data_IF_029870121551
#
_entry.id   IF_029870121551
#
_cell.length_a   1.000
_cell.length_b   1.000
_cell.length_c   1.000
_cell.angle_alpha   90.00
_cell.angle_beta   90.00
_cell.angle_gamma   90.00
#
_symmetry.space_group_name_H-M   'P 1'
#
loop_
_entity.id
_entity.type
_entity.pdbx_description
1 polymer ?
#
# COMPACT_ATOMS: atom_id res chain seq x y z
N UNK A 1 -2.42 -8.74 2.96
CA UNK A 1 -2.03 -7.66 1.91
C UNK A 1 -3.57 -7.11 1.37
N UNK A 2 -4.38 -7.64 0.66
CA UNK A 2 -5.80 -7.79 0.36
C UNK A 2 -6.51 -6.64 1.24
N UNK A 3 -6.59 -7.12 2.55
CA UNK A 3 -6.90 -6.22 3.40
C UNK A 3 -6.40 -4.58 4.02
N UNK A 4 -5.33 -4.41 3.67
CA UNK A 4 -4.51 -3.09 3.93
C UNK A 4 -4.60 -2.57 2.26
N UNK A 5 -4.97 -2.97 1.51
CA UNK A 5 -4.98 -2.32 0.26
C UNK A 5 -6.40 -1.66 0.03
N UNK A 6 -7.94 -2.84 0.42
CA UNK A 6 -8.71 -2.22 0.83
C UNK A 6 -9.24 -0.88 1.54
N UNK A 7 -8.34 -0.94 2.61
CA UNK A 7 -8.26 -0.10 3.66
C UNK A 7 -7.96 1.49 3.14
N UNK A 8 -6.85 1.21 2.55
CA UNK A 8 -6.11 2.37 2.27
C UNK A 8 -7.28 2.93 0.84
N UNK A 9 -7.67 2.42 -0.04
CA UNK A 9 -8.83 2.84 -1.05
C UNK A 9 -9.49 3.64 -0.63
N UNK A 10 -10.45 2.80 0.35
CA UNK A 10 -11.86 3.08 1.57
C UNK A 10 -11.00 4.89 2.26
N UNK A 11 -9.69 4.63 2.52
CA UNK A 11 -9.70 5.67 3.63
C UNK A 11 -8.88 7.15 2.34
N UNK A 12 -8.01 7.04 1.43
CA UNK A 12 -7.91 7.74 0.76
C UNK A 12 -8.95 8.32 -0.78
N UNK A 13 -9.38 7.34 -1.14
CA UNK A 13 -9.92 7.14 -2.56
C UNK A 13 -9.07 6.53 -3.71
N UNK A 14 -8.55 5.86 -3.69
CA UNK A 14 -7.75 5.58 -4.60
C UNK A 14 -7.66 3.77 -4.69
N UNK A 15 -7.15 3.88 -5.88
CA UNK A 15 -7.17 2.59 -6.55
C UNK A 15 -5.86 1.79 -6.68
N UNK A 16 -5.47 0.29 -6.13
CA UNK A 16 -4.20 -0.08 -6.21
C UNK A 16 -4.60 -1.41 -7.02
N UNK A 17 -3.08 -0.90 -8.10
CA UNK A 17 -2.73 -2.09 -9.27
C UNK A 17 -1.44 -3.08 -8.87
N UNK A 18 -1.91 -3.95 -8.44
CA UNK A 18 -0.92 -5.12 -8.09
C UNK A 18 0.00 -5.74 -9.51
N UNK A 19 0.67 -4.97 -9.76
CA UNK A 19 2.03 -5.86 -11.00
C UNK A 19 2.80 -6.52 -10.31
N UNK A 20 2.78 -7.82 -10.55
CA UNK A 20 3.96 -8.56 -10.68
C UNK A 20 3.79 -8.75 -9.08
N UNK A 21 3.26 -8.20 -8.11
CA UNK A 21 3.50 -8.61 -6.65
C UNK A 21 2.91 -9.20 -6.24
N UNK A 22 4.30 -10.60 -5.65
CA UNK A 22 3.49 -11.88 -5.12
C UNK A 22 2.70 -11.60 -3.59
N UNK A 23 1.46 -11.86 -3.62
CA UNK A 23 0.95 -11.84 -2.02
C UNK A 23 1.46 -12.31 -1.20
N UNK A 24 2.48 -11.89 -0.32
CA UNK A 24 3.14 -12.28 0.65
C UNK A 24 1.98 -12.62 1.75
N UNK A 25 1.84 -13.79 2.96
CA UNK A 25 1.32 -13.88 3.72
C UNK A 25 1.77 -13.40 5.09
N UNK A 26 2.34 -12.38 4.63
CA UNK A 26 2.96 -11.40 5.97
C UNK A 26 1.38 -10.37 6.20
N UNK A 27 1.11 -10.30 7.62
CA UNK A 27 0.27 -9.72 8.19
C UNK A 27 1.01 -8.56 8.51
N UNK A 28 0.43 -7.28 8.18
CA UNK A 28 0.87 -6.01 8.94
C UNK A 28 0.44 -5.26 9.82
N UNK A 29 0.41 -4.56 10.90
CA UNK A 29 -0.46 -4.09 11.68
C UNK A 29 0.14 -2.37 12.24
N UNK A 30 -0.23 -1.73 11.84
CA UNK A 30 0.21 0.03 12.25
C UNK A 30 -0.94 0.88 12.98
N UNK A 31 -0.79 1.99 13.23
CA UNK A 31 -1.77 2.97 13.53
C UNK A 31 -1.13 4.33 12.72
N UNK A 32 -1.70 4.81 12.23
CA UNK A 32 -1.54 5.93 11.41
C UNK A 32 -3.07 7.15 12.02
N UNK A 33 -2.23 8.62 12.30
CA UNK A 33 -3.40 9.34 12.34
C UNK A 33 -3.36 10.38 11.49
N UNK A 34 -4.10 11.27 10.78
CA UNK A 34 -3.82 12.12 9.71
C UNK A 34 -2.65 12.11 8.90
N UNK A 35 -2.15 11.06 8.60
CA UNK A 35 -0.89 10.77 7.83
C UNK A 35 -1.11 10.57 6.10
N UNK A 36 -0.29 11.32 5.61
CA UNK A 36 -0.07 11.24 4.38
C UNK A 36 -0.01 9.91 2.92
N UNK A 37 -1.17 9.53 2.58
CA UNK A 37 -0.97 7.99 2.35
C UNK A 37 0.77 7.62 1.49
N UNK A 38 1.36 8.57 0.93
CA UNK A 38 2.94 8.26 0.82
C UNK A 38 3.18 7.86 1.68
N UNK A 39 3.66 8.89 3.09
CA UNK A 39 4.11 8.10 3.92
C UNK A 39 3.67 6.61 5.25
N UNK A 40 2.49 6.49 4.64
CA UNK A 40 1.66 5.44 5.10
C UNK A 40 2.28 4.19 4.33
N UNK A 41 2.21 4.42 2.66
CA UNK A 41 2.94 3.38 1.72
C UNK A 41 3.91 3.00 2.19
N UNK A 42 5.26 4.10 2.22
CA UNK A 42 6.76 4.08 2.80
C UNK A 42 6.81 2.86 3.65
N UNK A 43 6.28 3.40 5.01
CA UNK A 43 6.09 2.45 6.06
C UNK A 43 5.84 1.28 5.48
N UNK A 44 4.83 0.66 5.07
CA UNK A 44 4.06 -0.82 4.57
C UNK A 44 4.82 -1.05 3.79
N UNK A 45 5.63 -0.30 2.47
CA UNK A 45 6.62 -0.60 1.91
C UNK A 45 7.82 -1.15 2.62
N UNK A 46 7.99 -0.57 3.27
CA UNK A 46 9.37 -0.95 3.97
C UNK A 46 9.36 -2.32 4.72
N UNK A 47 8.12 -2.43 5.43
CA UNK A 47 7.81 -3.45 6.24
C UNK A 47 7.22 -4.96 5.61
N UNK A 48 6.66 -4.52 4.39
CA UNK A 48 5.91 -5.75 3.54
C UNK A 48 7.01 -5.73 2.10
N UNK A 49 7.91 -5.27 2.20
CA UNK A 49 9.44 -6.01 1.23
C UNK A 49 8.86 -5.18 -0.18
N UNK A 50 8.06 -3.96 -0.68
CA UNK A 50 7.76 -3.62 -2.05
C UNK A 50 7.61 -2.15 -2.26
N UNK A 51 8.28 -1.94 -3.69
CA UNK A 51 7.99 -0.72 -4.06
C UNK A 51 6.62 -0.11 -4.73
N UNK A 52 6.38 1.07 -4.59
CA UNK A 52 5.27 1.65 -5.01
C UNK A 52 5.49 3.28 -5.74
N UNK A 53 4.49 3.20 -6.94
CA UNK A 53 4.30 4.34 -7.42
C UNK A 53 3.27 4.87 -7.92
N UNK A 54 3.04 6.00 -7.21
CA UNK A 54 1.36 7.04 -7.57
C UNK A 54 1.55 7.91 -8.67
N UNK A 55 0.38 7.39 -9.32
CA UNK A 55 -0.35 8.17 -10.20
C UNK A 55 -1.57 8.54 -10.53
N UNK A 56 -1.45 9.70 -9.89
CA UNK A 56 -2.90 10.40 -9.69
C UNK A 56 -3.25 9.50 -8.27
N UNK A 57 -4.86 8.99 -8.68
CA UNK A 57 -5.47 7.86 -7.91
C UNK A 57 -5.10 6.33 -7.89
N UNK A 58 -4.39 6.21 -8.96
CA UNK A 58 -3.74 4.73 -8.83
C UNK A 58 -2.66 4.85 -8.39
N UNK A 59 -2.70 3.34 -7.63
CA UNK A 59 -1.30 2.83 -7.00
C UNK A 59 -0.79 1.60 -7.24
N UNK A 60 0.47 1.89 -8.06
CA UNK A 60 1.25 0.74 -8.61
C UNK A 60 2.05 0.46 -7.47
N UNK A 61 1.79 -1.44 -7.06
CA UNK A 61 2.83 -1.89 -6.25
C UNK A 61 3.61 -3.22 -7.26
N UNK A 62 4.77 -3.22 -6.96
CA UNK A 62 5.51 -3.87 -7.52
C UNK A 62 6.42 -4.67 -6.44
N UNK A 63 7.59 -5.76 -6.89
CA UNK A 63 8.18 -6.31 -5.94
C UNK A 63 9.45 -5.24 -5.88
N UNK A 64 10.13 -5.58 -4.44
CA UNK A 64 11.62 -4.73 -4.79
C UNK A 64 12.36 -4.97 -5.56
#
# INVERSE_FOLDING_TARGET
>A
MKEVVRTLEQWYGVTFVLDGYTVTNKTFKGKYENEVLENVLRSIGFAMDFNFKIDGKRIYISNK
#
